data_IF_910587089517
#
_entry.id   IF_910587089517
#
_cell.length_a   1.000
_cell.length_b   1.000
_cell.length_c   1.000
_cell.angle_alpha   90.00
_cell.angle_beta   90.00
_cell.angle_gamma   90.00
#
_symmetry.space_group_name_H-M   'P 1'
#
loop_
_entity.id
_entity.type
_entity.pdbx_description
1 polymer ?
#
# COMPACT_ATOMS: atom_id res chain seq x y z
N UNK A 1 14.36 -11.23 -7.56
CA UNK A 1 13.38 -10.70 -8.54
C UNK A 1 12.24 -11.58 -8.70
N UNK A 2 12.45 -12.75 -8.64
CA UNK A 2 10.32 -13.38 -9.26
C UNK A 2 9.41 -13.02 -7.42
N UNK A 3 10.34 -13.04 -6.38
CA UNK A 3 9.32 -12.47 -5.47
C UNK A 3 9.03 -10.89 -4.97
N UNK A 4 9.53 -9.91 -5.91
CA UNK A 4 9.09 -8.43 -5.74
C UNK A 4 7.94 -8.36 -6.72
N UNK A 5 8.10 -8.86 -7.76
CA UNK A 5 7.07 -9.10 -8.87
C UNK A 5 5.54 -9.87 -8.29
N UNK A 6 6.11 -10.66 -7.66
CA UNK A 6 4.77 -11.79 -7.05
C UNK A 6 4.06 -10.97 -5.83
N UNK A 7 4.84 -10.21 -5.23
CA UNK A 7 4.10 -9.59 -4.07
C UNK A 7 3.29 -7.71 -4.92
N UNK A 8 3.89 -7.15 -5.97
CA UNK A 8 3.09 -6.28 -6.97
C UNK A 8 1.98 -7.00 -7.32
N UNK A 9 1.91 -8.22 -7.97
CA UNK A 9 0.91 -8.24 -8.43
C UNK A 9 0.02 -8.52 -7.24
N UNK A 10 0.30 -9.46 -6.36
CA UNK A 10 -0.83 -9.84 -4.81
C UNK A 10 -1.26 -8.21 -4.69
N UNK A 11 -0.16 -6.69 -4.61
CA UNK A 11 -1.12 -5.69 -4.43
C UNK A 11 -2.07 -5.30 -5.73
N UNK A 12 -2.01 -5.46 -6.66
CA UNK A 12 -2.89 -5.09 -8.01
C UNK A 12 -4.29 -6.10 -7.89
N UNK A 13 -3.84 -7.60 -7.54
CA UNK A 13 -5.46 -8.53 -7.18
C UNK A 13 -6.09 -8.14 -6.12
N UNK A 14 -5.04 -6.98 -5.09
CA UNK A 14 -6.32 -6.85 -3.90
C UNK A 14 -6.49 -5.10 -4.29
N UNK A 15 -6.58 -4.77 -4.88
CA UNK A 15 -7.23 -3.46 -5.37
C UNK A 15 -8.63 -3.50 -6.61
N UNK A 16 -9.78 -4.11 -5.07
CA UNK A 16 -10.97 -4.51 -5.66
C UNK A 16 -11.63 -3.24 -6.08
N UNK A 17 -12.81 -3.14 -7.29
CA UNK A 17 -13.27 -1.95 -7.45
C UNK A 17 -14.09 -1.81 -6.31
N UNK A 18 -14.30 -0.31 -6.32
CA UNK A 18 -15.40 0.40 -5.43
C UNK A 18 -16.99 0.40 -6.09
N UNK A 19 -17.67 -0.46 -5.67
CA UNK A 19 -19.00 -0.65 -6.08
C UNK A 19 -19.69 0.25 -5.25
N UNK A 20 -19.51 1.12 -4.50
CA UNK A 20 -20.53 2.23 -3.49
C UNK A 20 -21.08 2.69 -4.11
N UNK A 21 -20.15 3.34 -5.38
CA UNK A 21 -20.64 4.44 -6.41
C UNK A 21 -22.50 4.61 -7.02
N UNK A 22 -22.66 3.44 -6.91
CA UNK A 22 -24.00 3.25 -7.55
C UNK A 22 -25.02 3.88 -6.56
N UNK A 23 -26.05 4.96 -6.79
CA UNK A 23 -27.44 4.94 -6.11
C UNK A 23 -27.49 5.79 -4.69
N UNK A 24 -28.59 6.87 -4.87
CA UNK A 24 -28.53 7.68 -4.24
C UNK A 24 -29.55 7.61 -3.23
N UNK A 25 -29.11 7.91 -1.83
CA UNK A 25 -30.37 8.44 -1.05
C UNK A 25 -29.41 9.22 0.25
N UNK A 26 -29.89 10.23 0.65
CA UNK A 26 -29.34 11.36 1.42
C UNK A 26 -30.07 11.39 2.90
N UNK A 27 -29.72 10.40 3.25
CA UNK A 27 -29.66 10.12 5.14
C UNK A 27 -28.05 9.25 5.72
N UNK A 28 -27.55 10.09 6.11
CA UNK A 28 -26.14 8.66 7.05
C UNK A 28 -25.81 8.33 6.41
N UNK A 29 -24.08 8.04 6.67
CA UNK A 29 -22.82 7.55 5.87
C UNK A 29 -23.70 5.83 6.48
N UNK A 30 -24.39 5.53 5.27
CA UNK A 30 -24.72 4.37 5.18
C UNK A 30 -23.68 3.31 5.54
N UNK A 31 -24.08 1.80 6.50
CA UNK A 31 -23.50 1.04 7.41
C UNK A 31 -22.18 0.68 6.05
N UNK A 32 -22.70 0.27 4.74
CA UNK A 32 -21.73 -0.35 3.99
C UNK A 32 -20.59 0.66 3.21
N UNK A 33 -21.09 1.93 3.57
CA UNK A 33 -20.19 2.93 3.31
C UNK A 33 -19.44 3.11 4.32
N UNK A 34 -19.42 3.10 5.62
CA UNK A 34 -18.71 3.05 6.95
C UNK A 34 -17.70 1.40 7.10
N UNK A 35 -18.41 0.25 6.14
CA UNK A 35 -17.19 -0.67 5.97
C UNK A 35 -16.21 -0.92 5.11
N UNK A 36 -17.02 -0.35 4.05
CA UNK A 36 -16.31 0.34 2.88
C UNK A 36 -14.96 0.78 3.43
N UNK A 37 -15.15 1.63 3.56
CA UNK A 37 -13.96 3.09 3.79
C UNK A 37 -12.91 2.33 4.98
N UNK A 38 -13.36 1.54 6.21
CA UNK A 38 -13.11 1.01 7.04
C UNK A 38 -12.18 0.20 6.65
N UNK A 39 -12.57 -0.98 5.97
CA UNK A 39 -11.46 -2.09 5.22
C UNK A 39 -10.71 -1.27 4.37
N UNK A 40 -10.87 -0.25 4.10
CA UNK A 40 -10.01 0.26 2.96
C UNK A 40 -8.82 1.33 3.57
N UNK A 41 -9.45 2.22 4.85
CA UNK A 41 -8.14 2.15 6.03
C UNK A 41 -7.57 1.49 6.66
N UNK A 42 -8.39 0.30 7.42
CA UNK A 42 -7.32 -0.71 7.70
C UNK A 42 -6.31 -1.89 6.80
N UNK A 43 -6.61 -1.90 5.31
CA UNK A 43 -5.52 -1.95 3.99
C UNK A 43 -4.49 -0.99 4.03
N UNK A 44 -4.64 0.37 4.08
CA UNK A 44 -3.87 1.44 4.07
C UNK A 44 -2.76 1.40 5.63
N UNK A 45 -3.59 0.81 6.46
CA UNK A 45 -2.79 0.91 8.20
C UNK A 45 -1.91 -0.46 7.75
N UNK A 46 -2.18 -1.25 7.35
CA UNK A 46 -1.26 -2.73 7.28
C UNK A 46 -0.32 -2.80 6.53
N UNK A 47 -0.63 -1.68 5.43
CA UNK A 47 0.37 -1.42 4.45
C UNK A 47 1.41 -0.47 4.73
N UNK A 48 1.71 0.25 5.96
CA UNK A 48 2.36 1.47 6.05
C UNK A 48 3.98 0.73 6.82
N UNK A 49 3.62 -0.79 7.67
CA UNK A 49 5.20 -1.52 7.69
C UNK A 49 5.49 -2.05 6.28
N UNK A 50 5.09 -2.41 5.54
CA UNK A 50 5.71 -3.12 3.99
C UNK A 50 6.31 -1.71 3.51
N UNK A 51 5.32 -0.91 3.64
CA UNK A 51 5.62 0.76 2.81
C UNK A 51 7.12 1.38 3.62
N UNK A 52 7.22 1.31 5.03
CA UNK A 52 7.92 1.91 5.55
C UNK A 52 9.59 1.44 5.60
N UNK A 53 9.05 0.27 5.70
CA UNK A 53 10.68 -0.90 5.13
C UNK A 53 10.88 -0.67 3.55
N UNK A 54 10.19 -0.45 2.65
CA UNK A 54 10.77 -0.22 1.39
C UNK A 54 11.59 1.35 1.39
N UNK A 55 10.44 2.30 1.90
CA UNK A 55 11.43 3.79 2.34
C UNK A 55 12.73 3.66 3.20
N UNK A 56 12.61 2.68 4.10
CA UNK A 56 13.99 2.99 4.74
C UNK A 56 15.09 2.24 3.60
N UNK A 57 14.28 1.06 3.01
CA UNK A 57 15.33 0.53 2.37
C UNK A 57 15.94 1.31 1.01
N UNK A 58 14.90 2.06 0.50
CA UNK A 58 15.57 3.05 -0.44
C UNK A 58 16.40 4.41 0.19
N UNK A 59 15.88 5.20 1.59
CA UNK A 59 16.96 5.89 2.11
C UNK A 59 18.55 5.16 2.34
N UNK A 60 18.41 4.35 2.67
CA UNK A 60 20.07 3.30 2.68
C UNK A 60 20.82 3.02 1.60
N UNK A 61 20.01 2.83 0.51
CA UNK A 61 20.50 2.67 -0.96
C UNK A 61 21.54 4.05 -1.11
N UNK A 62 20.34 5.31 -0.51
CA UNK A 62 20.88 6.99 -1.15
C UNK A 62 22.59 6.97 -0.47
N UNK A 63 22.26 6.56 0.44
CA UNK A 63 23.49 7.12 1.52
C UNK A 63 24.12 6.21 1.57
N UNK A 64 24.48 4.88 1.41
CA UNK A 64 25.52 3.57 1.23
C UNK A 64 26.33 3.63 0.05
N UNK A 65 25.95 4.99 -0.93
CA UNK A 65 26.73 4.81 -2.01
C UNK A 65 28.32 5.88 -1.61
N UNK A 66 28.81 5.86 -0.26
CA UNK A 66 30.00 6.30 -0.59
C UNK A 66 31.29 5.61 0.45
N UNK A 67 30.55 4.16 0.83
CA UNK A 67 32.05 3.30 1.33
C UNK A 67 32.11 2.35 -0.19
N UNK A 68 31.87 2.08 -0.87
CA UNK A 68 31.97 1.24 -2.04
C UNK A 68 32.99 1.29 -3.37
N UNK A 69 33.08 2.79 -2.34
CA UNK A 69 34.39 3.24 -3.67
C UNK A 69 35.72 3.14 -3.54
N UNK A 70 35.65 2.68 -1.66
CA UNK A 70 37.11 2.30 -1.38
C UNK A 70 37.67 0.86 -0.76
N UNK A 71 36.91 0.11 -1.66
CA UNK A 71 37.37 -1.37 -1.48
C UNK A 71 37.19 -2.40 -2.21
N UNK A 72 38.05 -2.26 -3.37
CA UNK A 72 38.35 -3.13 -4.57
C UNK A 72 37.67 -3.20 -5.72
#
# INVERSE_FOLDING_TARGET
MKTKIATMMTLLAAASTSFAASGAESEGNGLLAVLFLGIGALVVAFQMLPGLALFGSMLKGLFSGKDAESRN
#
